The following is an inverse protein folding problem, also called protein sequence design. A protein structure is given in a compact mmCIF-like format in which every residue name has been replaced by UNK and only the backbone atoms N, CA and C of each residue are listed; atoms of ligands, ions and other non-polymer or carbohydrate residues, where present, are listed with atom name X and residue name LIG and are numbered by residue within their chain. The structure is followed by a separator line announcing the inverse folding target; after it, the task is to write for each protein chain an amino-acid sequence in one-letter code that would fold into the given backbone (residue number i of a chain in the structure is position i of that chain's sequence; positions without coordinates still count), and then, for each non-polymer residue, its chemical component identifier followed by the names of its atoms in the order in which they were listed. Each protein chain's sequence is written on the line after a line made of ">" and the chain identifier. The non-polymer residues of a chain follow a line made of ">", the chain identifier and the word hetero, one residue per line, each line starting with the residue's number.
data_IF_239720926973
#
_entry.id   IF_239720926973
#
_cell.length_a   1.000
_cell.length_b   1.000
_cell.length_c   1.000
_cell.angle_alpha   90.00
_cell.angle_beta   90.00
_cell.angle_gamma   90.00
#
_symmetry.space_group_name_H-M   'P 1'
#
loop_
_entity.id
_entity.type
_entity.pdbx_description
1 polymer ?
#
# COMPACT_ATOMS: atom_id res chain seq x y z
N UNK A 1 13.88 27.60 -5.74
CA UNK A 1 12.33 27.95 -5.07
C UNK A 1 11.29 26.40 -5.92
N UNK A 2 11.61 25.81 -6.99
CA UNK A 2 10.29 25.23 -7.88
C UNK A 2 10.20 23.80 -7.51
N UNK A 3 11.15 23.31 -7.00
CA UNK A 3 11.54 21.93 -6.09
C UNK A 3 11.00 21.57 -5.32
N UNK A 4 10.78 22.88 -4.15
CA UNK A 4 10.00 22.31 -3.13
C UNK A 4 8.51 22.00 -2.69
N UNK A 5 8.24 22.49 -3.31
CA UNK A 5 6.48 21.92 -3.39
C UNK A 5 6.05 21.13 -3.92
N UNK A 6 7.14 20.51 -4.97
CA UNK A 6 7.17 18.98 -5.18
C UNK A 6 7.48 18.18 -4.76
N UNK A 7 8.57 18.23 -3.41
CA UNK A 7 8.77 17.18 -2.37
C UNK A 7 7.71 17.05 -1.76
N UNK A 8 6.89 18.30 -1.42
CA UNK A 8 5.78 18.40 -0.77
C UNK A 8 4.72 17.49 -1.09
N UNK A 9 3.97 18.02 -2.41
CA UNK A 9 3.10 17.33 -2.79
C UNK A 9 3.20 15.47 -2.80
N UNK A 10 4.38 15.10 -2.92
CA UNK A 10 4.55 13.50 -3.18
C UNK A 10 4.66 13.20 -1.52
N UNK A 11 5.50 13.78 -0.59
CA UNK A 11 4.93 13.26 0.79
C UNK A 11 3.72 13.73 0.96
N UNK A 12 2.81 14.47 1.12
CA UNK A 12 1.32 14.60 1.09
C UNK A 12 0.97 13.31 0.17
N UNK A 13 0.83 12.77 -0.35
CA UNK A 13 0.53 11.61 -1.39
C UNK A 13 0.71 10.32 -0.72
N UNK A 14 1.99 10.11 -0.55
CA UNK A 14 2.79 8.80 -0.01
C UNK A 14 1.93 8.90 1.54
N UNK A 15 1.90 9.84 2.09
CA UNK A 15 1.62 9.89 3.96
C UNK A 15 -0.11 9.47 3.69
N UNK A 16 -0.67 10.23 2.97
CA UNK A 16 -2.45 9.91 2.87
C UNK A 16 -2.83 8.42 2.28
N UNK A 17 -1.79 8.12 1.58
CA UNK A 17 -2.07 6.34 1.19
C UNK A 17 -1.54 4.98 2.45
N UNK A 18 -1.09 5.86 3.16
CA UNK A 18 -1.18 4.97 4.53
C UNK A 18 -1.94 4.59 5.18
N UNK A 19 -3.04 4.98 5.51
CA UNK A 19 -4.24 4.84 6.35
C UNK A 19 -5.45 3.76 5.49
N UNK A 20 -5.25 4.28 3.91
CA UNK A 20 -5.59 3.56 2.84
C UNK A 20 -5.12 2.03 2.70
N UNK A 21 -4.03 2.18 2.32
CA UNK A 21 -3.72 0.40 2.50
C UNK A 21 -3.47 -0.39 3.47
N UNK A 22 -4.03 0.17 5.20
CA UNK A 22 -4.34 -0.53 6.25
C UNK A 22 -5.82 -0.56 5.83
N UNK A 23 -6.55 -0.10 5.33
CA UNK A 23 -7.73 -0.21 5.25
C UNK A 23 -8.03 -1.40 4.63
N UNK A 24 -7.48 -0.95 2.99
CA UNK A 24 -7.65 -2.35 1.88
C UNK A 24 -6.80 -3.44 2.56
N UNK A 25 -5.92 -3.14 3.21
CA UNK A 25 -5.09 -4.96 3.56
C UNK A 25 -6.65 -5.71 4.14
N UNK A 26 -6.82 -4.46 5.06
CA UNK A 26 -8.35 -5.73 6.22
C UNK A 26 -9.51 -5.81 5.27
N UNK A 27 -9.59 -5.13 4.68
CA UNK A 27 -10.64 -4.92 3.26
C UNK A 27 -10.62 -6.26 2.45
N UNK A 28 -9.71 -6.64 2.46
CA UNK A 28 -8.61 -7.61 1.19
C UNK A 28 -8.64 -9.16 2.16
N UNK A 29 -9.19 -8.92 3.87
CA UNK A 29 -9.22 -10.57 4.64
C UNK A 29 -9.46 -11.57 3.85
N UNK A 30 -10.35 -11.71 2.92
CA UNK A 30 -10.99 -13.24 2.63
C UNK A 30 -10.03 -13.14 1.38
N UNK A 31 -9.46 -12.21 0.46
CA UNK A 31 -8.67 -12.63 -0.41
C UNK A 31 -7.07 -13.14 0.12
N UNK A 32 -6.98 -12.47 1.03
CA UNK A 32 -5.48 -13.47 1.45
C UNK A 32 -5.48 -14.95 2.50
N UNK A 33 -6.82 -15.37 3.19
CA UNK A 33 -7.14 -16.26 3.68
C UNK A 33 -7.12 -17.43 1.85
N UNK A 34 -7.80 -16.89 1.35
CA UNK A 34 -7.99 -17.73 -0.19
C UNK A 34 -6.79 -17.87 -0.68
N UNK A 35 -5.27 -17.04 -0.84
CA UNK A 35 -4.29 -17.28 -1.00
C UNK A 35 -3.34 -17.89 -0.49
N UNK A 36 -3.36 -17.96 0.86
CA UNK A 36 -3.12 -18.30 2.47
C UNK A 36 -2.99 -20.47 1.86
N UNK A 37 -4.40 -20.51 1.93
CA UNK A 37 -4.88 -22.05 1.30
C UNK A 37 -4.62 -22.45 -0.01
N UNK A 38 -3.62 -21.72 -1.07
CA UNK A 38 -3.24 -22.45 -2.37
C UNK A 38 -2.09 -22.23 -2.38
N UNK A 39 -0.80 -21.18 -1.59
CA UNK A 39 0.18 -20.80 -1.72
C UNK A 39 1.29 -21.49 -0.49
N UNK A 40 0.56 -22.11 0.71
CA UNK A 40 1.39 -22.34 1.75
C UNK A 40 2.41 -21.27 2.12
N UNK A 41 1.93 -19.96 2.19
CA UNK A 41 2.51 -19.19 2.83
C UNK A 41 2.00 -18.50 3.51
N UNK A 42 2.50 -18.00 4.69
CA UNK A 42 1.64 -17.48 6.13
C UNK A 42 0.79 -15.81 5.67
N UNK A 43 -0.23 -15.59 5.01
CA UNK A 43 -1.04 -14.65 4.71
C UNK A 43 -1.37 -13.99 5.81
N UNK A 44 -1.94 -14.57 6.51
CA UNK A 44 -3.13 -14.32 7.86
C UNK A 44 -2.67 -15.42 8.86
N UNK A 45 -1.76 -14.05 9.84
CA UNK A 45 -0.99 -14.96 11.04
C UNK A 45 -2.20 -14.94 12.29
N UNK A 46 -1.86 -15.05 13.20
CA UNK A 46 -2.54 -15.16 14.54
C UNK A 46 -3.48 -13.73 14.85
N UNK A 47 -3.02 -12.97 14.12
CA UNK A 47 -3.39 -11.38 14.72
C UNK A 47 -3.66 -11.00 13.57
N UNK A 48 -3.99 -11.24 12.87
CA UNK A 48 -4.26 -10.75 11.67
C UNK A 48 -3.67 -10.78 9.90
N UNK A 49 -3.40 -9.74 9.44
CA UNK A 49 -2.46 -10.04 8.01
C UNK A 49 -1.09 -9.61 8.13
N UNK A 50 0.07 -10.42 7.65
CA UNK A 50 1.15 -10.53 7.96
C UNK A 50 1.35 -9.24 7.58
N UNK A 51 2.82 -8.78 7.98
CA UNK A 51 3.15 -7.43 7.71
C UNK A 51 3.90 -7.11 6.63
N UNK A 52 3.66 -8.16 5.81
CA UNK A 52 4.44 -7.73 4.48
C UNK A 52 3.14 -7.85 3.59
N UNK A 53 1.99 -8.09 4.05
CA UNK A 53 0.59 -7.55 3.05
C UNK A 53 -0.08 -6.51 3.25
N UNK A 54 0.78 -5.81 4.24
CA UNK A 54 0.73 -4.16 4.44
C UNK A 54 1.16 -3.57 3.61
N UNK A 55 2.97 -3.83 3.33
CA UNK A 55 3.86 -3.81 2.48
C UNK A 55 3.81 -3.62 1.21
N UNK A 56 2.85 -4.80 1.04
CA UNK A 56 2.54 -4.75 -0.60
C UNK A 56 1.47 -4.07 -1.03
N UNK A 57 0.28 -4.37 -0.47
CA UNK A 57 -0.90 -2.84 -0.60
C UNK A 57 -0.58 -1.75 -0.81
N UNK A 58 0.23 -1.11 -0.06
CA UNK A 58 0.88 0.26 0.07
C UNK A 58 1.78 0.79 -1.10
N UNK A 59 2.49 -0.77 -1.61
CA UNK A 59 3.45 -0.23 -2.87
C UNK A 59 2.49 -0.27 -3.77
N UNK A 60 1.86 -1.58 -3.89
CA UNK A 60 0.47 -1.44 -5.11
C UNK A 60 0.26 -0.39 -4.96
N UNK A 61 -0.43 0.79 -4.07
CA UNK A 61 -1.17 1.90 -4.10
C UNK A 61 -0.01 3.36 -4.53
N UNK A 62 1.14 3.38 -3.69
CA UNK A 62 2.24 3.97 -3.57
C UNK A 62 3.18 4.25 -5.22
N UNK A 63 3.48 3.20 -5.72
CA UNK A 63 4.19 2.99 -7.29
C UNK A 63 3.23 3.86 -8.15
N UNK A 64 1.89 3.61 -8.24
CA UNK A 64 1.14 4.38 -9.63
C UNK A 64 0.99 5.43 -9.42
N UNK A 65 0.54 6.12 -7.71
CA UNK A 65 0.28 7.28 -7.23
C UNK A 65 1.71 8.47 -7.57
N UNK A 66 2.89 7.68 -7.21
CA UNK A 66 4.32 8.58 -8.11
C UNK A 66 4.42 8.64 -9.39
N UNK A 67 4.32 7.17 -10.01
CA UNK A 67 4.10 7.55 -11.26
C UNK A 67 3.38 8.57 -12.23
N UNK A 68 2.08 9.01 -11.47
CA UNK A 68 1.19 10.07 -12.01
C UNK A 68 1.71 11.09 -11.60
N UNK A 69 1.96 11.74 -10.51
CA UNK A 69 2.60 12.74 -9.79
C UNK A 69 4.21 12.88 -10.63
N UNK A 70 4.55 12.17 -10.66
CA UNK A 70 5.76 12.31 -11.67
C UNK A 70 5.31 12.74 -12.99
N UNK A 71 4.37 12.34 -13.95
CA UNK A 71 3.89 12.66 -15.28
C UNK A 71 3.74 14.07 -15.52
N UNK A 72 2.68 14.44 -14.68
CA UNK A 72 2.20 15.64 -14.18
C UNK A 72 2.55 16.66 -13.91
N UNK A 73 3.77 16.57 -13.90
CA UNK A 73 5.39 17.61 -13.78
C UNK A 73 6.05 17.73 -14.95
#
# INVERSE_FOLDING_TARGET
>A
MIRAGVCFKWLAVLLALIPLALLLTLLLMPLWSWLEAGLAIELVGHSGPASFCYVLVYSLLAVPAAILVWRRR
#
